data_IF_448246069523
#
_entry.id   IF_448246069523
#
_cell.length_a   1.000
_cell.length_b   1.000
_cell.length_c   1.000
_cell.angle_alpha   90.00
_cell.angle_beta   90.00
_cell.angle_gamma   90.00
#
_symmetry.space_group_name_H-M   'P 1'
#
loop_
_entity.id
_entity.type
_entity.pdbx_description
1 polymer ?
#
# COMPACT_ATOMS: atom_id res chain seq x y z
N UNK A 1 -7.18 4.11 -12.24
CA UNK A 1 -8.02 5.39 -11.72
C UNK A 1 -7.89 5.93 -10.28
N UNK A 2 -7.28 7.07 -10.11
CA UNK A 2 -7.24 7.82 -8.99
C UNK A 2 -8.39 7.42 -8.37
N UNK A 3 -8.12 7.55 -6.60
CA UNK A 3 -9.67 8.19 -5.76
C UNK A 3 -8.81 7.80 -4.74
N UNK A 4 -9.54 8.92 -3.73
CA UNK A 4 -9.01 9.08 -2.39
C UNK A 4 -10.28 8.36 -1.61
N UNK A 5 -8.99 7.85 -0.80
CA UNK A 5 -9.06 6.30 0.34
C UNK A 5 -8.85 7.14 1.62
N UNK A 6 -9.75 6.74 2.47
CA UNK A 6 -8.81 7.14 3.80
C UNK A 6 -8.29 6.10 4.24
N UNK A 7 -7.26 5.99 5.19
CA UNK A 7 -6.09 5.18 5.46
C UNK A 7 -6.09 5.01 7.07
N UNK A 8 -6.68 4.51 7.67
CA UNK A 8 -6.75 4.66 9.95
C UNK A 8 -6.91 6.02 9.75
N UNK A 9 -7.90 6.51 9.20
CA UNK A 9 -8.45 8.21 9.80
C UNK A 9 -7.35 8.90 8.83
N UNK A 10 -6.53 8.92 7.51
CA UNK A 10 -5.49 9.93 6.80
C UNK A 10 -5.61 9.79 5.59
N UNK A 11 -6.83 10.74 5.19
CA UNK A 11 -6.79 11.00 3.99
C UNK A 11 -5.33 10.52 2.73
N UNK A 12 -5.69 9.84 1.94
CA UNK A 12 -4.51 9.60 0.74
C UNK A 12 -5.31 9.54 -0.51
N UNK A 13 -4.61 9.34 -1.86
CA UNK A 13 -4.75 9.07 -2.94
C UNK A 13 -4.50 8.00 -3.53
N UNK A 14 -5.03 7.10 -4.08
CA UNK A 14 -4.84 5.34 -4.42
C UNK A 14 -5.06 5.25 -5.79
N UNK A 15 -4.06 4.27 -6.21
CA UNK A 15 -4.45 4.32 -7.84
C UNK A 15 -5.52 3.10 -7.97
N UNK A 16 -6.10 3.31 -7.78
CA UNK A 16 -7.93 1.60 -8.03
C UNK A 16 -6.82 0.93 -9.45
N UNK A 17 -6.14 -0.21 -9.19
CA UNK A 17 -5.81 -1.43 -10.04
C UNK A 17 -6.45 -2.29 -9.76
N UNK A 18 -6.84 -2.99 -10.77
CA UNK A 18 -7.87 -4.25 -10.83
C UNK A 18 -7.10 -5.53 -11.29
N UNK A 19 -5.98 -4.87 -11.99
CA UNK A 19 -4.67 -6.15 -12.34
C UNK A 19 -3.63 -6.73 -11.62
N UNK A 20 -3.82 -5.87 -9.93
CA UNK A 20 -3.43 -6.49 -9.50
C UNK A 20 -3.90 -7.30 -7.90
N UNK A 21 -2.89 -8.22 -7.81
CA UNK A 21 -3.62 -9.38 -6.33
C UNK A 21 -3.71 -9.02 -5.01
N UNK A 22 -2.46 -7.65 -5.02
CA UNK A 22 -2.65 -7.37 -3.51
C UNK A 22 -2.56 -5.60 -3.50
N UNK A 23 -2.56 -5.08 -1.98
CA UNK A 23 -2.16 -3.35 -2.01
C UNK A 23 -1.09 -3.35 -1.87
N UNK A 24 -0.62 -2.47 -2.10
CA UNK A 24 0.93 -1.53 -2.21
C UNK A 24 0.46 -0.08 -2.02
N UNK A 25 1.53 0.13 -0.75
CA UNK A 25 1.85 1.36 -0.38
C UNK A 25 3.14 1.76 -0.55
N UNK A 26 3.61 2.81 -0.71
CA UNK A 26 5.56 3.21 -0.71
C UNK A 26 5.42 3.60 0.82
N UNK A 27 6.76 3.45 0.74
CA UNK A 27 7.42 3.81 2.53
C UNK A 27 7.38 4.87 2.73
N UNK A 28 7.63 6.02 1.99
CA UNK A 28 6.96 7.53 2.26
C UNK A 28 5.91 7.56 2.63
N UNK A 29 4.64 7.18 1.94
CA UNK A 29 3.59 7.19 2.05
C UNK A 29 2.77 6.74 3.61
N UNK A 30 3.53 5.47 3.77
CA UNK A 30 3.97 4.84 4.92
C UNK A 30 4.03 4.92 6.14
N UNK A 31 4.85 5.79 6.61
CA UNK A 31 4.69 7.21 7.46
C UNK A 31 3.76 8.04 7.40
N UNK A 32 3.38 8.62 6.57
CA UNK A 32 2.39 9.35 6.71
C UNK A 32 0.94 8.96 7.38
N UNK A 33 0.62 7.50 7.18
CA UNK A 33 -0.20 6.63 8.23
C UNK A 33 -0.75 6.19 8.92
N UNK A 34 0.27 6.73 9.91
CA UNK A 34 0.34 6.73 11.06
C UNK A 34 1.30 5.46 12.00
N UNK A 35 1.67 5.42 10.55
CA UNK A 35 3.25 4.00 10.74
C UNK A 35 2.50 2.69 11.57
N UNK A 36 1.21 2.37 11.29
CA UNK A 36 1.43 0.69 12.23
C UNK A 36 2.45 -0.45 12.54
N UNK A 37 2.34 -0.92 13.36
CA UNK A 37 3.04 -1.95 13.41
C UNK A 37 3.22 -3.27 12.19
N UNK A 38 4.59 -3.20 11.90
CA UNK A 38 5.08 -3.66 10.48
C UNK A 38 5.09 -5.28 10.81
N UNK A 39 4.33 -6.03 10.32
CA UNK A 39 4.78 -7.57 9.93
C UNK A 39 6.09 -7.41 8.84
N UNK A 40 7.20 -8.30 9.49
CA UNK A 40 8.17 -8.01 8.78
C UNK A 40 8.61 -9.51 7.43
N UNK A 41 7.51 -10.06 7.50
CA UNK A 41 7.52 -10.78 6.46
C UNK A 41 7.61 -10.59 5.03
N UNK A 42 8.51 -10.50 4.42
CA UNK A 42 9.09 -9.79 3.31
C UNK A 42 8.33 -10.60 1.93
N UNK A 43 7.51 -10.18 1.07
CA UNK A 43 6.85 -10.73 -0.29
C UNK A 43 7.56 -10.05 -1.03
N UNK A 44 8.27 -11.29 -1.72
CA UNK A 44 8.22 -10.85 -3.59
C UNK A 44 6.98 -11.11 -4.67
N UNK A 45 7.19 -9.86 -4.81
CA UNK A 45 6.12 -9.58 -6.09
C UNK A 45 6.71 -9.19 -7.60
N UNK A 46 6.09 -9.85 -8.23
CA UNK A 46 6.38 -9.83 -9.70
C UNK A 46 5.64 -8.97 -10.89
N UNK A 47 5.43 -8.05 -11.47
CA UNK A 47 4.87 -7.33 -12.56
C UNK A 47 4.90 -7.67 -14.20
N UNK A 48 4.51 -6.63 -14.83
CA UNK A 48 4.53 -7.02 -16.46
C UNK A 48 6.01 -6.67 -16.82
N UNK A 49 6.46 -7.23 -17.50
CA UNK A 49 7.59 -6.59 -18.24
C UNK A 49 8.88 -7.30 -17.30
N UNK A 50 8.89 -8.12 -16.49
CA UNK A 50 9.81 -8.88 -15.66
C UNK A 50 10.17 -7.91 -14.32
N UNK A 51 9.25 -6.90 -13.80
CA UNK A 51 9.60 -6.41 -12.62
C UNK A 51 9.47 -7.20 -11.75
N UNK A 52 10.43 -6.73 -10.59
CA UNK A 52 10.18 -7.47 -9.15
C UNK A 52 10.66 -6.57 -8.15
N UNK A 53 9.86 -6.74 -7.28
CA UNK A 53 10.11 -5.55 -5.73
C UNK A 53 9.71 -6.80 -4.77
N UNK A 54 10.57 -6.37 -3.70
CA UNK A 54 10.86 -7.17 -2.76
C UNK A 54 10.10 -6.46 -1.58
N UNK A 55 9.21 -6.74 -0.50
CA UNK A 55 8.50 -5.95 0.18
C UNK A 55 9.29 -5.59 1.15
N UNK A 56 8.87 -4.58 2.30
CA UNK A 56 9.75 -4.28 3.36
C UNK A 56 8.55 -5.13 4.63
N UNK A 57 7.47 -4.94 4.43
CA UNK A 57 6.95 -6.10 5.69
C UNK A 57 5.57 -6.01 5.01
N UNK A 58 4.53 -6.28 5.62
CA UNK A 58 2.91 -5.45 5.74
C UNK A 58 2.16 -5.13 6.84
N UNK A 59 1.67 -4.67 6.72
CA UNK A 59 0.75 -3.72 7.50
C UNK A 59 -0.85 -4.04 7.20
N UNK A 60 -1.70 -4.22 8.58
CA UNK A 60 -2.70 -4.19 8.46
C UNK A 60 -4.00 -2.72 8.93
N UNK A 61 -4.22 -2.77 8.02
CA UNK A 61 -5.14 -1.10 8.22
C UNK A 61 -6.85 -1.04 8.07
N UNK A 62 -7.28 -0.23 8.67
CA UNK A 62 -8.88 0.24 8.39
C UNK A 62 -8.58 1.33 6.82
N UNK A 63 -9.42 0.80 5.89
CA UNK A 63 -9.74 2.05 4.71
C UNK A 63 -10.59 1.99 4.84
N UNK A 64 -11.34 3.58 4.06
CA UNK A 64 -12.96 3.97 3.90
C UNK A 64 -13.00 4.01 2.98
N UNK A 65 -13.48 4.07 1.62
CA UNK A 65 -13.82 4.16 0.20
C UNK A 65 -15.39 4.35 -0.28
N UNK A 66 -15.57 5.69 0.21
CA UNK A 66 -16.99 5.85 -0.41
C UNK A 66 -17.95 5.75 0.98
N UNK A 67 -17.29 5.80 1.82
CA UNK A 67 -18.68 5.58 3.23
C UNK A 67 -18.00 4.42 3.54
N UNK A 68 -17.96 2.95 3.13
CA UNK A 68 -17.36 1.85 3.15
C UNK A 68 -16.25 1.43 3.85
N UNK A 69 -16.16 1.05 5.16
CA UNK A 69 -15.14 0.33 5.39
C UNK A 69 -14.80 -0.44 5.45
N UNK A 70 -13.49 -0.98 4.94
CA UNK A 70 -12.64 -2.62 5.03
C UNK A 70 -11.50 -2.58 6.03
N UNK A 71 -11.18 -3.62 6.40
CA UNK A 71 -10.10 -4.25 7.02
C UNK A 71 -9.00 -4.94 6.32
N UNK A 72 -8.25 -4.13 5.44
CA UNK A 72 -7.14 -4.98 4.86
C UNK A 72 -5.50 -4.77 5.17
N UNK A 73 -5.13 -5.64 4.25
CA UNK A 73 -3.46 -6.37 4.01
C UNK A 73 -3.32 -4.76 3.02
N UNK A 74 -1.68 -4.33 3.55
CA UNK A 74 -1.20 -3.74 2.38
C UNK A 74 0.59 -3.85 2.46
N UNK A 75 0.88 -4.11 1.34
CA UNK A 75 2.16 -4.31 1.38
C UNK A 75 3.17 -3.00 0.92
N UNK A 76 4.06 -2.99 2.24
CA UNK A 76 5.25 -1.87 1.89
C UNK A 76 6.41 -1.93 0.97
N UNK A 77 6.11 -1.38 -0.32
CA UNK A 77 7.27 -1.21 -0.85
C UNK A 77 8.59 -0.19 -0.77
N UNK A 78 9.22 -0.36 -0.78
CA UNK A 78 10.73 0.42 -0.96
C UNK A 78 10.34 1.88 -2.04
N UNK A 79 10.36 3.25 -1.33
CA UNK A 79 10.22 4.47 -2.59
C UNK A 79 11.39 4.58 -2.54
N UNK A 80 12.21 5.06 -3.65
CA UNK A 80 13.65 5.51 -4.22
C UNK A 80 13.00 7.33 -5.18
N UNK A 81 13.36 8.31 -4.71
CA UNK A 81 13.50 9.46 -5.62
C UNK A 81 14.59 8.86 -6.36
N UNK A 82 14.41 8.68 -7.74
CA UNK A 82 15.60 8.84 -8.33
C UNK A 82 15.88 10.51 -8.44
N UNK A 83 17.57 10.66 -8.31
CA UNK A 83 18.12 11.91 -8.37
C UNK A 83 18.36 12.47 -9.56
#
# INVERSE_FOLDING_TARGET
MFKHVEVNGIRTEALIDTGSNVNLIRSDEYFRIAAPEVNLNKTRLSGLGGAEVLTLGSIKVEMDIDNHKYTTVVHIVPYVVER
#
